data_IF_069811264672
#
_entry.id   IF_069811264672
#
_cell.length_a   1.000
_cell.length_b   1.000
_cell.length_c   1.000
_cell.angle_alpha   90.00
_cell.angle_beta   90.00
_cell.angle_gamma   90.00
#
_symmetry.space_group_name_H-M   'P 1'
#
loop_
_entity.id
_entity.type
_entity.pdbx_description
1 polymer ?
#
# COMPACT_ATOMS: atom_id res chain seq x y z
N UNK A 1 13.07 0.86 11.76
CA UNK A 1 12.86 2.64 11.31
C UNK A 1 13.59 3.17 10.26
N UNK A 2 14.72 3.10 10.17
CA UNK A 2 15.60 3.85 9.01
C UNK A 2 15.13 3.39 7.20
N UNK A 3 14.59 2.07 7.00
CA UNK A 3 13.90 1.66 5.74
C UNK A 3 12.81 2.42 5.57
N UNK A 4 11.63 2.46 6.92
CA UNK A 4 10.47 3.03 6.82
C UNK A 4 10.35 4.82 6.26
N UNK A 5 11.12 5.52 6.70
CA UNK A 5 11.68 6.66 7.09
C UNK A 5 11.95 7.05 5.26
N UNK A 6 13.25 6.26 4.97
CA UNK A 6 13.49 5.93 3.37
C UNK A 6 12.60 6.25 2.58
N UNK A 7 11.23 4.94 3.08
CA UNK A 7 10.21 5.12 2.08
C UNK A 7 9.47 5.92 1.92
N UNK A 8 9.24 6.22 3.23
CA UNK A 8 8.24 7.66 3.43
C UNK A 8 8.51 8.77 2.71
N UNK A 9 10.22 9.33 2.99
CA UNK A 9 10.53 10.33 1.94
C UNK A 9 10.38 9.88 0.57
N UNK A 10 10.44 8.87 -0.38
CA UNK A 10 10.47 8.53 -1.51
C UNK A 10 8.91 9.09 -2.16
N UNK A 11 8.16 8.17 -1.28
CA UNK A 11 6.73 8.59 -1.39
C UNK A 11 6.27 9.63 -1.43
N UNK A 12 7.06 10.67 -0.35
CA UNK A 12 6.31 12.29 -0.12
C UNK A 12 6.92 12.86 -1.78
N UNK A 13 7.66 12.76 -1.74
CA UNK A 13 9.14 13.20 -3.23
C UNK A 13 7.93 12.88 -4.75
N UNK A 14 7.90 11.38 -4.74
CA UNK A 14 6.55 11.16 -5.36
C UNK A 14 5.30 11.71 -5.82
N UNK A 15 5.02 11.74 -4.32
CA UNK A 15 3.88 12.62 -4.75
C UNK A 15 4.16 14.12 -4.81
N UNK A 16 4.49 14.60 -4.49
CA UNK A 16 5.09 15.99 -5.01
C UNK A 16 5.31 15.93 -6.39
N UNK A 17 6.25 15.14 -7.21
CA UNK A 17 6.13 15.16 -8.23
C UNK A 17 4.95 14.78 -9.36
N UNK A 18 3.96 14.07 -8.81
CA UNK A 18 3.10 14.29 -8.99
C UNK A 18 1.45 15.05 -9.02
N UNK A 19 1.74 15.66 -7.70
CA UNK A 19 0.70 16.89 -7.79
C UNK A 19 1.35 18.32 -8.77
N UNK A 20 2.58 18.14 -8.73
CA UNK A 20 3.34 19.36 -9.81
C UNK A 20 2.95 19.28 -11.29
N UNK A 21 2.69 17.40 -11.86
CA UNK A 21 2.43 17.31 -12.89
C UNK A 21 1.07 17.60 -13.25
N UNK A 22 0.37 16.76 -12.07
CA UNK A 22 -1.21 17.21 -12.21
C UNK A 22 -1.59 18.98 -12.93
N UNK A 23 -0.92 19.79 -11.59
CA UNK A 23 -1.13 21.23 -11.62
C UNK A 23 -1.02 21.97 -13.10
N UNK A 24 0.85 21.74 -13.29
CA UNK A 24 0.90 22.17 -14.76
C UNK A 24 0.20 21.73 -15.78
N UNK A 25 -0.55 20.20 -15.66
CA UNK A 25 -1.13 19.86 -17.05
C UNK A 25 -2.64 20.68 -16.93
N UNK A 26 -3.59 21.30 -15.66
CA UNK A 26 -3.91 22.05 -15.18
C UNK A 26 -3.59 23.51 -16.63
N UNK A 27 -2.71 24.06 -15.73
CA UNK A 27 -2.60 25.25 -16.54
C UNK A 27 -2.28 25.07 -17.71
N UNK A 28 -1.73 23.98 -18.29
CA UNK A 28 -1.75 24.17 -20.20
C UNK A 28 -3.20 23.91 -20.32
N UNK A 29 -3.84 23.06 -20.09
CA UNK A 29 -5.24 22.85 -20.30
C UNK A 29 -5.80 24.14 -20.69
N UNK A 30 -5.65 24.71 -19.30
CA UNK A 30 -6.10 25.98 -19.58
C UNK A 30 -5.91 27.06 -20.30
N UNK A 31 -4.29 26.80 -20.32
CA UNK A 31 -3.73 28.21 -21.54
C UNK A 31 -4.53 27.49 -22.78
N UNK A 32 -4.22 26.31 -23.14
CA UNK A 32 -4.69 25.28 -25.05
C UNK A 32 -6.57 25.94 -24.96
N UNK A 33 -7.47 26.12 -23.69
CA UNK A 33 -8.80 26.68 -23.54
C UNK A 33 -8.65 27.89 -24.00
N UNK A 34 -8.18 29.00 -23.76
CA UNK A 34 -7.92 30.37 -23.64
C UNK A 34 -7.41 31.07 -24.47
N UNK A 35 -6.25 30.03 -25.23
CA UNK A 35 -5.72 30.16 -26.78
C UNK A 35 -7.05 29.97 -27.86
N UNK A 36 -8.10 28.83 -27.83
CA UNK A 36 -8.93 28.30 -28.89
C UNK A 36 -10.39 29.85 -28.61
N UNK A 37 -10.43 29.73 -27.14
CA UNK A 37 -11.89 30.99 -27.39
C UNK A 37 -10.94 32.45 -27.84
N UNK A 38 -10.27 32.99 -27.33
CA UNK A 38 -9.36 34.13 -28.09
C UNK A 38 -9.27 33.79 -29.42
N UNK A 39 -8.89 32.85 -29.83
CA UNK A 39 -8.58 32.74 -31.79
C UNK A 39 -10.20 32.25 -32.20
N UNK A 40 -11.31 32.45 -31.41
CA UNK A 40 -12.48 31.61 -32.22
C UNK A 40 -13.31 32.98 -32.46
N UNK A 41 -13.12 33.52 -31.23
CA UNK A 41 -13.54 34.93 -31.40
C UNK A 41 -13.13 35.91 -32.78
N UNK A 42 -11.75 35.93 -32.60
CA UNK A 42 -11.57 36.77 -33.25
C UNK A 42 -11.31 36.24 -34.40
N UNK A 43 -11.30 35.35 -34.86
CA UNK A 43 -11.78 34.52 -36.25
C UNK A 43 -13.47 34.86 -36.44
N UNK A 44 -14.19 34.89 -35.63
CA UNK A 44 -15.43 34.85 -35.85
C UNK A 44 -15.73 36.39 -36.37
N UNK A 45 -15.31 37.42 -35.73
CA UNK A 45 -15.11 38.83 -35.75
C UNK A 45 -14.18 38.82 -37.21
N UNK A 46 -13.55 38.53 -37.52
CA UNK A 46 -13.00 38.75 -38.70
C UNK A 46 -13.40 38.29 -40.19
N UNK A 47 -14.06 37.29 -39.93
CA UNK A 47 -14.73 36.11 -41.07
C UNK A 47 -15.93 37.23 -41.21
N UNK A 48 -16.99 37.75 -40.08
CA UNK A 48 -18.01 38.36 -40.42
C UNK A 48 -17.57 39.93 -41.17
N UNK A 49 -16.63 40.92 -40.61
CA UNK A 49 -16.05 42.03 -41.66
C UNK A 49 -15.40 41.56 -42.87
N UNK A 50 -15.05 40.14 -43.16
CA UNK A 50 -14.63 40.10 -44.17
C UNK A 50 -15.91 39.49 -45.49
N UNK A 51 -16.80 38.75 -44.96
CA UNK A 51 -18.12 37.96 -45.40
C UNK A 51 -19.18 39.33 -45.99
N UNK A 52 -18.96 40.73 -44.58
CA UNK A 52 -20.22 41.91 -45.36
C UNK A 52 -18.78 42.65 -46.38
N UNK A 53 -17.61 43.11 -46.34
CA UNK A 53 -17.49 42.97 -47.42
C UNK A 53 -17.31 42.63 -48.66
N UNK A 54 -17.25 40.86 -48.76
CA UNK A 54 -17.10 40.81 -50.19
C UNK A 54 -18.43 40.19 -50.41
N UNK A 55 -19.52 40.66 -49.83
CA UNK A 55 -21.33 40.85 -50.08
C UNK A 55 -21.64 41.34 -51.49
N UNK A 56 -20.71 43.22 -50.68
CA UNK A 56 -20.78 44.06 -51.54
C UNK A 56 -19.70 44.76 -52.86
N UNK A 57 -18.86 43.19 -53.40
CA UNK A 57 -18.48 43.09 -54.33
C UNK A 57 -18.94 42.19 -54.98
N UNK A 58 -20.07 41.31 -55.06
CA UNK A 58 -20.79 40.23 -55.86
C UNK A 58 -21.54 41.30 -57.22
N UNK A 59 -21.33 40.52 -57.86
CA UNK A 59 -21.60 40.82 -59.43
C UNK A 59 -21.15 42.31 -60.00
N UNK A 60 -20.01 42.68 -59.54
CA UNK A 60 -18.96 43.55 -60.49
C UNK A 60 -17.80 43.63 -61.04
N UNK A 61 -17.51 44.18 -61.57
CA UNK A 61 -16.29 44.20 -62.73
C UNK A 61 -15.27 44.33 -61.78
N UNK A 62 -13.93 42.98 -61.95
CA UNK A 62 -12.82 43.30 -61.09
C UNK A 62 -12.26 45.02 -60.55
N UNK A 63 -12.40 45.87 -61.54
CA UNK A 63 -11.87 47.21 -61.39
C UNK A 63 -13.02 48.07 -60.63
N UNK A 64 -14.45 47.90 -60.55
CA UNK A 64 -15.24 48.00 -59.70
C UNK A 64 -15.09 47.43 -58.25
N UNK A 65 -14.68 45.77 -58.22
CA UNK A 65 -14.80 45.57 -57.33
C UNK A 65 -13.40 46.24 -56.21
N UNK A 66 -12.49 46.61 -56.93
CA UNK A 66 -11.19 47.15 -55.90
C UNK A 66 -11.73 49.01 -55.81
N UNK A 67 -12.24 49.51 -56.69
CA UNK A 67 -13.05 50.91 -55.59
C UNK A 67 -14.21 50.49 -54.78
N UNK A 68 -15.02 49.60 -54.71
CA UNK A 68 -15.83 49.11 -53.45
C UNK A 68 -15.35 48.80 -52.46
N UNK A 69 -13.70 47.90 -52.61
CA UNK A 69 -13.28 47.60 -51.43
C UNK A 69 -12.64 48.80 -50.77
N UNK A 70 -11.55 49.82 -51.56
CA UNK A 70 -11.50 51.29 -50.92
C UNK A 70 -12.49 51.59 -50.04
N UNK A 71 -13.56 51.97 -50.71
CA UNK A 71 -14.78 52.51 -50.12
C UNK A 71 -15.33 52.54 -48.67
N UNK A 72 -15.19 50.71 -48.99
CA UNK A 72 -15.35 50.47 -47.70
C UNK A 72 -14.31 50.28 -46.62
N UNK A 73 -13.16 49.67 -46.85
CA UNK A 73 -12.35 49.94 -45.71
C UNK A 73 -12.29 51.10 -45.43
N UNK A 74 -12.19 52.48 -46.22
CA UNK A 74 -11.65 53.74 -45.12
C UNK A 74 -12.87 54.03 -44.50
N UNK A 75 -14.49 53.26 -44.19
CA UNK A 75 -15.21 53.74 -43.20
C UNK A 75 -15.49 52.48 -41.98
N UNK A 76 -14.38 51.51 -42.77
CA UNK A 76 -14.30 50.45 -41.00
C UNK A 76 -13.29 50.41 -40.54
N UNK A 77 -13.61 50.45 -39.18
CA UNK A 77 -12.94 50.54 -37.96
C UNK A 77 -12.86 48.64 -37.79
N UNK A 78 -11.05 48.18 -37.74
CA UNK A 78 -11.11 46.73 -37.06
C UNK A 78 -10.06 47.01 -36.19
N UNK A 79 -10.41 46.91 -34.98
CA UNK A 79 -9.31 47.25 -33.22
C UNK A 79 -9.28 48.50 -33.79
N UNK A 80 -8.11 49.02 -33.21
CA UNK A 80 -7.19 50.38 -33.23
C UNK A 80 -6.40 50.86 -34.75
N UNK A 81 -5.45 49.94 -34.64
CA UNK A 81 -5.19 49.66 -35.93
C UNK A 81 -5.28 48.69 -37.10
N UNK A 82 -6.38 47.78 -36.69
CA UNK A 82 -6.38 46.88 -38.04
C UNK A 82 -7.15 47.87 -39.29
N UNK A 83 -7.09 46.91 -40.32
CA UNK A 83 -7.23 47.40 -41.63
C UNK A 83 -7.48 46.27 -42.61
N UNK A 84 -8.23 46.54 -44.16
CA UNK A 84 -8.55 45.51 -45.05
C UNK A 84 -7.10 45.66 -45.86
N UNK A 85 -7.06 44.55 -47.11
CA UNK A 85 -6.73 44.59 -48.23
C UNK A 85 -6.76 43.47 -49.15
N UNK A 86 -6.66 44.28 -50.19
CA UNK A 86 -6.87 43.38 -51.33
C UNK A 86 -5.53 43.03 -52.35
N UNK A 87 -5.49 41.41 -52.63
CA UNK A 87 -4.58 41.20 -53.15
C UNK A 87 -4.72 40.16 -54.57
N UNK A 88 -3.99 40.01 -56.13
CA UNK A 88 -4.53 39.44 -56.98
C UNK A 88 -3.98 38.33 -56.58
N UNK A 89 -4.23 36.97 -57.71
CA UNK A 89 -4.00 36.15 -57.55
C UNK A 89 -2.36 35.70 -57.50
N UNK A 90 -1.63 36.44 -57.72
CA UNK A 90 0.09 36.70 -58.33
C UNK A 90 0.40 37.51 -56.55
N UNK A 91 -0.17 38.02 -56.10
CA UNK A 91 0.16 37.87 -54.66
C UNK A 91 0.46 39.91 -54.59
N UNK A 92 0.09 40.77 -55.62
CA UNK A 92 0.07 42.13 -55.97
C UNK A 92 -0.91 42.39 -54.87
N UNK A 93 -0.83 43.40 -54.25
CA UNK A 93 -1.73 44.44 -53.38
C UNK A 93 -2.05 45.31 -53.90
N UNK A 94 -3.38 44.92 -54.90
CA UNK A 94 -4.33 45.86 -55.48
C UNK A 94 -4.90 46.83 -54.38
N UNK A 95 -4.99 47.17 -53.24
CA UNK A 95 -5.42 47.97 -52.39
C UNK A 95 -4.72 47.56 -51.11
N UNK A 96 -3.79 48.27 -50.83
CA UNK A 96 -3.28 48.38 -49.04
C UNK A 96 -2.97 49.61 -48.71
N UNK A 97 -3.20 49.61 -46.96
CA UNK A 97 -3.35 50.92 -46.67
C UNK A 97 -1.91 51.46 -47.03
N UNK A 98 -0.67 50.65 -47.12
CA UNK A 98 0.71 51.07 -46.26
C UNK A 98 1.23 50.61 -47.79
N UNK A 99 1.28 49.38 -48.37
CA UNK A 99 1.98 48.60 -49.55
C UNK A 99 1.32 48.64 -51.08
N UNK A 100 0.29 49.31 -51.29
CA UNK A 100 -0.23 49.35 -52.48
C UNK A 100 0.28 49.41 -54.23
N UNK A 101 0.27 48.43 -54.44
CA UNK A 101 1.25 47.95 -55.89
C UNK A 101 2.61 46.97 -55.72
N UNK A 102 2.59 46.71 -54.44
CA UNK A 102 3.83 45.75 -53.82
C UNK A 102 3.43 44.19 -53.97
N UNK A 103 4.37 43.50 -54.87
CA UNK A 103 4.08 42.25 -54.82
C UNK A 103 5.07 41.70 -53.43
N UNK A 104 4.22 40.66 -52.53
CA UNK A 104 4.31 39.83 -51.62
C UNK A 104 4.44 38.35 -51.49
N UNK A 105 3.94 38.36 -52.58
CA UNK A 105 3.97 36.72 -52.66
C UNK A 105 5.15 35.58 -51.75
N UNK A 106 6.34 35.99 -52.08
CA UNK A 106 7.23 35.41 -51.07
C UNK A 106 6.99 35.59 -49.22
N UNK A 107 6.44 36.24 -49.11
CA UNK A 107 6.29 35.83 -47.38
C UNK A 107 5.02 34.46 -47.53
N UNK A 108 5.31 34.08 -45.95
CA UNK A 108 4.85 32.77 -45.68
C UNK A 108 3.10 32.89 -45.55
N UNK A 109 2.97 33.99 -44.78
CA UNK A 109 1.56 34.19 -44.32
C UNK A 109 0.69 34.30 -45.92
N UNK A 110 1.26 35.49 -46.27
CA UNK A 110 0.70 35.93 -47.99
C UNK A 110 0.50 34.43 -48.74
N UNK A 111 1.44 33.35 -49.07
CA UNK A 111 1.18 32.18 -49.55
C UNK A 111 0.12 31.42 -49.36
N UNK A 112 -0.24 31.82 -47.84
CA UNK A 112 -1.01 30.74 -46.88
C UNK A 112 -2.09 31.43 -47.50
N UNK A 113 -2.73 32.94 -47.28
CA UNK A 113 -3.76 33.29 -47.58
C UNK A 113 -4.39 33.25 -48.96
N UNK A 114 -3.08 32.96 -50.10
CA UNK A 114 -3.61 32.93 -51.66
C UNK A 114 -3.80 31.61 -51.92
N UNK A 115 -3.62 30.27 -51.18
CA UNK A 115 -3.84 28.87 -51.19
C UNK A 115 -4.84 28.33 -50.74
N UNK A 116 -5.37 29.42 -49.95
CA UNK A 116 -6.41 28.71 -48.86
C UNK A 116 -7.59 29.61 -49.58
N UNK A 117 -9.22 28.79 -49.74
CA UNK A 117 -10.17 29.99 -49.67
C UNK A 117 -10.48 30.72 -49.25
N UNK A 118 -10.44 30.43 -48.06
CA UNK A 118 -10.81 30.85 -46.92
C UNK A 118 -10.32 30.46 -45.92
N UNK A 119 -9.78 31.45 -44.66
CA UNK A 119 -9.07 31.25 -43.56
C UNK A 119 -8.31 32.01 -42.95
N UNK A 120 -7.93 31.57 -41.57
CA UNK A 120 -6.87 32.84 -40.53
C UNK A 120 -5.93 32.11 -40.72
N UNK A 121 -4.78 33.44 -40.39
CA UNK A 121 -3.35 33.20 -40.33
C UNK A 121 -2.81 34.23 -39.41
N UNK A 122 -2.40 33.66 -38.59
CA UNK A 122 -1.13 34.58 -37.44
C UNK A 122 0.36 34.60 -38.06
N UNK A 123 1.01 35.91 -37.70
CA UNK A 123 2.18 36.40 -38.16
C UNK A 123 2.61 37.06 -37.15
N UNK A 124 3.83 37.35 -36.73
CA UNK A 124 4.48 38.86 -36.22
C UNK A 124 4.70 39.83 -37.25
N UNK A 125 4.06 40.77 -37.37
CA UNK A 125 4.57 42.13 -38.23
C UNK A 125 4.39 43.50 -37.37
N UNK A 126 5.18 44.65 -37.93
CA UNK A 126 5.00 45.62 -37.38
C UNK A 126 4.38 46.54 -38.72
N UNK A 127 3.41 47.29 -38.32
CA UNK A 127 2.87 48.33 -39.42
C UNK A 127 3.92 49.07 -39.96
N UNK A 128 4.02 49.79 -40.49
CA UNK A 128 5.09 51.37 -41.00
C UNK A 128 4.59 52.46 -39.69
N UNK A 129 5.90 52.32 -39.32
CA UNK A 129 5.74 53.65 -38.10
C UNK A 129 6.07 52.71 -36.63
N UNK A 130 5.68 51.83 -36.76
CA UNK A 130 5.59 50.79 -35.31
C UNK A 130 6.98 50.55 -34.69
N UNK A 131 6.97 50.49 -33.67
CA UNK A 131 8.51 50.18 -32.98
C UNK A 131 8.11 48.62 -32.66
N UNK A 132 8.41 47.80 -32.96
CA UNK A 132 8.42 46.17 -32.68
C UNK A 132 7.67 45.29 -33.17
N UNK A 133 8.07 44.08 -33.83
CA UNK A 133 6.69 43.17 -34.07
C UNK A 133 5.67 43.01 -32.85
N UNK A 134 4.91 42.77 -33.34
CA UNK A 134 3.45 42.31 -32.83
C UNK A 134 2.78 41.29 -33.46
N UNK A 135 2.22 40.42 -32.50
CA UNK A 135 1.26 39.08 -33.12
C UNK A 135 -0.05 39.98 -33.75
N UNK A 136 0.06 39.46 -35.44
CA UNK A 136 -0.72 39.88 -35.95
C UNK A 136 -2.02 38.84 -36.48
N UNK A 137 -3.19 39.03 -36.47
CA UNK A 137 -3.99 38.26 -36.67
C UNK A 137 -4.97 38.49 -38.10
N UNK A 138 -5.31 37.67 -39.26
CA UNK A 138 -5.67 37.89 -40.92
C UNK A 138 -6.26 36.84 -40.76
N UNK A 139 -7.91 37.21 -41.59
CA UNK A 139 -8.84 36.30 -42.05
C UNK A 139 -9.02 36.36 -43.39
N UNK A 140 -8.76 35.54 -44.33
CA UNK A 140 -8.83 35.70 -46.02
C UNK A 140 -9.84 35.34 -46.62
N UNK A 141 -10.32 35.60 -47.67
CA UNK A 141 -11.40 35.15 -48.48
C UNK A 141 -11.14 35.16 -49.82
N UNK A 142 -11.62 34.30 -50.82
CA UNK A 142 -11.18 34.44 -52.43
C UNK A 142 -12.42 35.04 -52.52
N UNK A 143 -12.37 36.01 -53.40
CA UNK A 143 -13.76 36.53 -54.21
C UNK A 143 -13.60 35.73 -55.46
N UNK A 144 -15.11 36.00 -56.32
CA UNK A 144 -15.61 35.11 -57.68
C UNK A 144 -14.12 35.76 -58.79
N UNK A 145 -13.63 36.83 -58.50
CA UNK A 145 -12.91 37.50 -59.47
C UNK A 145 -11.40 36.88 -59.41
N UNK A 146 -11.07 36.00 -58.29
CA UNK A 146 -10.09 35.37 -58.00
C UNK A 146 -9.07 35.86 -57.37
N UNK A 147 -9.68 37.00 -56.49
CA UNK A 147 -8.64 38.01 -56.02
C UNK A 147 -9.02 37.44 -54.45
N UNK A 148 -8.05 38.05 -53.63
CA UNK A 148 -8.37 37.94 -52.13
C UNK A 148 -8.17 38.92 -51.21
N UNK A 149 -9.28 39.05 -50.34
CA UNK A 149 -9.43 39.74 -49.85
C UNK A 149 -9.42 39.49 -47.99
N UNK A 150 -9.01 40.37 -47.59
CA UNK A 150 -8.22 39.96 -45.83
C UNK A 150 -8.52 41.31 -45.22
N UNK A 151 -8.98 41.31 -43.81
CA UNK A 151 -9.03 41.50 -42.82
C UNK A 151 -7.73 41.36 -42.14
N UNK A 152 -7.11 42.39 -41.15
CA UNK A 152 -5.80 42.27 -40.02
C UNK A 152 -6.42 43.20 -39.31
N UNK A 153 -6.05 42.87 -37.84
CA UNK A 153 -5.47 43.71 -36.57
C UNK A 153 -4.53 42.99 -36.33
N UNK A 154 -3.49 43.51 -35.04
CA UNK A 154 -3.50 42.82 -33.70
C UNK A 154 -3.71 42.12 -32.87
N UNK A 155 -3.46 41.33 -32.06
CA UNK A 155 -4.56 40.06 -31.77
C UNK A 155 -4.68 40.79 -30.26
N UNK A 156 -3.80 41.28 -29.42
CA UNK A 156 -4.11 42.11 -28.29
C UNK A 156 -5.10 42.99 -28.52
N UNK A 157 -5.66 43.98 -29.57
CA UNK A 157 -6.90 44.91 -30.09
C UNK A 157 -7.93 44.37 -29.99
N UNK A 158 -8.31 43.36 -30.14
CA UNK A 158 -9.56 42.24 -30.32
C UNK A 158 -10.01 41.56 -28.70
N UNK A 159 -8.95 42.28 -27.74
CA UNK A 159 -9.57 41.66 -26.30
C UNK A 159 -11.21 41.32 -26.11
N UNK A 160 -11.97 43.00 -26.41
CA UNK A 160 -13.18 43.35 -25.76
C UNK A 160 -14.12 42.36 -26.67
N UNK A 161 -13.86 41.21 -27.58
CA UNK A 161 -14.23 40.50 -28.23
C UNK A 161 -14.21 38.75 -27.47
N UNK A 162 -13.75 38.82 -26.63
CA UNK A 162 -13.55 37.64 -25.67
C UNK A 162 -15.09 37.67 -24.48
N UNK A 163 -15.36 36.42 -24.73
CA UNK A 163 -16.81 36.23 -23.67
C UNK A 163 -15.83 35.80 -22.55
N UNK A 164 -15.56 36.43 -21.33
CA UNK A 164 -14.83 36.68 -20.33
C UNK A 164 -15.92 35.59 -19.36
N UNK A 165 -17.04 35.73 -19.23
CA UNK A 165 -18.00 34.34 -18.72
C UNK A 165 -18.18 33.37 -18.99
N UNK A 166 -18.35 32.99 -20.30
CA UNK A 166 -18.01 31.87 -21.42
C UNK A 166 -17.00 31.32 -21.30
N UNK A 167 -15.62 31.82 -20.97
CA UNK A 167 -14.26 30.90 -20.79
C UNK A 167 -14.34 31.18 -19.32
N UNK A 168 -14.84 31.67 -18.32
CA UNK A 168 -14.76 31.23 -16.96
C UNK A 168 -15.79 29.76 -16.55
N UNK A 169 -16.97 29.59 -17.50
CA UNK A 169 -17.28 28.79 -17.36
C UNK A 169 -16.80 27.45 -17.71
N UNK A 170 -16.08 27.67 -18.96
CA UNK A 170 -15.34 26.56 -19.25
C UNK A 170 -14.12 26.29 -18.27
N UNK A 171 -12.97 27.39 -17.51
CA UNK A 171 -12.18 27.12 -16.72
C UNK A 171 -12.71 26.47 -15.46
N UNK A 172 -14.02 27.19 -14.97
CA UNK A 172 -14.41 26.20 -13.64
C UNK A 172 -14.49 24.72 -13.43
N UNK A 173 -14.21 23.77 -14.45
CA UNK A 173 -14.37 22.47 -15.05
C UNK A 173 -12.94 21.92 -14.02
N UNK A 174 -11.70 22.56 -14.25
CA UNK A 174 -10.81 22.65 -13.62
C UNK A 174 -9.89 23.46 -11.79
N UNK A 175 -11.35 22.79 -10.96
CA UNK A 175 -11.65 23.27 -9.80
C UNK A 175 -10.88 21.76 -8.75
N UNK A 176 -9.98 21.65 -8.12
CA UNK A 176 -9.51 20.70 -7.23
C UNK A 176 -9.56 20.77 -5.52
N UNK A 177 -10.54 20.22 -5.14
CA UNK A 177 -10.80 20.18 -3.71
C UNK A 177 -11.90 21.64 -3.39
N UNK A 178 -11.78 21.88 -2.44
CA UNK A 178 -12.29 23.08 -1.84
C UNK A 178 -11.65 24.52 -2.19
N UNK A 179 -9.92 24.44 -2.61
CA UNK A 179 -8.82 25.78 -2.21
C UNK A 179 -8.54 25.69 -3.86
N UNK A 180 -8.62 24.72 -4.81
CA UNK A 180 -8.01 24.77 -6.18
C UNK A 180 -8.56 25.08 -6.91
N UNK A 181 -8.19 26.07 -7.70
CA UNK A 181 -8.95 27.00 -8.68
C UNK A 181 -7.75 27.22 -9.65
N UNK A 182 -8.76 27.63 -10.93
CA UNK A 182 -7.66 28.35 -12.12
C UNK A 182 -8.36 30.09 -12.02
N UNK A 183 -7.11 30.89 -12.08
CA UNK A 183 -7.35 32.50 -12.29
C UNK A 183 -6.36 32.83 -13.17
N UNK A 184 -6.95 34.26 -13.62
CA UNK A 184 -6.26 34.81 -14.49
C UNK A 184 -5.94 36.55 -14.11
N UNK A 185 -4.51 36.67 -14.39
CA UNK A 185 -4.39 38.40 -13.97
C UNK A 185 -3.58 38.99 -15.01
N UNK A 186 -3.79 40.00 -14.91
CA UNK A 186 -2.76 40.54 -16.07
C UNK A 186 -1.07 41.17 -15.50
N UNK A 187 -0.56 41.96 -16.47
CA UNK A 187 0.60 42.66 -15.88
C UNK A 187 0.20 43.77 -15.00
N UNK A 188 -0.58 43.88 -14.91
CA UNK A 188 -0.95 45.12 -13.77
C UNK A 188 -1.08 44.82 -12.17
N UNK A 189 -1.75 43.46 -12.16
CA UNK A 189 -1.62 42.36 -11.07
C UNK A 189 -3.39 42.36 -11.05
N UNK A 190 -4.36 42.75 -12.05
CA UNK A 190 -6.09 43.41 -12.11
C UNK A 190 -6.33 41.95 -11.91
N UNK A 191 -7.18 41.47 -11.29
CA UNK A 191 -8.24 40.01 -11.80
C UNK A 191 -8.58 40.00 -12.93
N UNK A 192 -8.69 39.76 -13.72
CA UNK A 192 -9.05 39.52 -15.26
C UNK A 192 -10.37 38.55 -15.32
N UNK A 193 -9.52 37.58 -14.57
CA UNK A 193 -11.08 36.08 -14.30
C UNK A 193 -10.94 35.33 -13.07
N UNK A 194 -11.97 35.65 -12.37
CA UNK A 194 -12.56 35.16 -11.44
C UNK A 194 -12.80 33.80 -10.97
N UNK A 195 -12.03 33.40 -9.91
CA UNK A 195 -13.01 31.92 -9.82
C UNK A 195 -14.37 32.55 -9.29
N UNK A 196 -15.17 31.15 -8.56
CA UNK A 196 -16.72 31.49 -8.26
C UNK A 196 -16.37 30.92 -6.53
N UNK A 197 -16.14 32.31 -5.81
CA UNK A 197 -15.79 31.81 -4.43
C UNK A 197 -16.42 33.03 -3.61
N UNK A 198 -17.56 32.69 -2.96
CA UNK A 198 -18.25 33.96 -1.98
C UNK A 198 -17.56 34.06 -1.48
N UNK A 199 -16.20 33.94 -0.75
CA UNK A 199 -15.18 34.29 0.32
C UNK A 199 -14.56 35.06 0.20
N UNK A 200 -14.23 36.27 0.77
CA UNK A 200 -13.78 37.49 1.20
C UNK A 200 -11.95 37.12 1.31
N UNK A 201 -11.99 36.48 2.29
CA UNK A 201 -10.29 35.55 2.11
C UNK A 201 -10.05 35.42 1.32
N UNK A 202 -10.22 35.16 -0.22
CA UNK A 202 -9.59 34.44 -1.44
C UNK A 202 -9.02 35.68 -2.09
N UNK A 203 -10.29 36.99 -2.25
CA UNK A 203 -10.02 38.12 -2.84
C UNK A 203 -8.02 38.59 -1.98
N UNK A 204 -8.21 38.62 -0.82
CA UNK A 204 -6.86 39.02 -0.34
C UNK A 204 -5.65 38.16 -0.58
N UNK A 205 -5.76 36.95 -0.75
CA UNK A 205 -4.74 35.64 -1.33
C UNK A 205 -4.74 35.61 -2.60
N UNK A 206 -5.97 36.27 -3.53
CA UNK A 206 -5.11 36.41 -4.97
C UNK A 206 -4.03 37.63 -4.79
N UNK A 207 -4.98 38.87 -4.65
CA UNK A 207 -3.86 40.12 -4.45
C UNK A 207 -2.53 39.86 -4.06
N UNK A 208 -2.26 39.55 -3.00
CA UNK A 208 -0.90 39.13 -2.35
C UNK A 208 -0.02 38.00 -3.26
N UNK A 209 -0.27 36.89 -4.32
CA UNK A 209 0.14 36.50 -5.39
C UNK A 209 0.28 36.39 -6.54
N UNK A 210 -0.23 37.82 -7.02
CA UNK A 210 -0.58 38.39 -7.69
C UNK A 210 0.87 39.57 -8.36
N UNK A 211 1.53 40.28 -7.04
CA UNK A 211 2.40 41.42 -7.21
C UNK A 211 3.76 39.69 -7.11
N UNK A 212 3.37 38.49 -6.65
CA UNK A 212 4.59 37.52 -6.88
C UNK A 212 4.51 36.80 -8.23
N UNK A 213 3.56 36.89 -8.57
CA UNK A 213 3.37 36.19 -10.16
C UNK A 213 4.45 36.96 -11.07
N UNK A 214 3.90 38.27 -11.09
CA UNK A 214 4.23 39.44 -11.64
C UNK A 214 5.89 39.49 -11.65
N UNK A 215 6.43 39.57 -10.48
CA UNK A 215 7.76 39.26 -10.31
C UNK A 215 8.42 37.62 -10.91
N UNK A 216 7.67 36.48 -10.64
CA UNK A 216 7.76 35.58 -11.36
C UNK A 216 8.08 34.98 -12.90
N UNK A 217 7.39 35.67 -13.43
CA UNK A 217 6.74 35.64 -14.80
C UNK A 217 7.75 36.44 -15.68
N UNK A 218 8.63 37.68 -15.06
CA UNK A 218 9.39 38.25 -15.46
C UNK A 218 10.14 37.51 -15.63
N UNK A 219 11.08 36.60 -15.19
CA UNK A 219 11.99 35.31 -14.82
C UNK A 219 11.63 34.60 -15.13
N UNK A 220 10.57 33.79 -16.00
CA UNK A 220 10.20 33.00 -16.62
C UNK A 220 8.72 32.30 -16.58
N UNK A 221 8.56 32.47 -18.27
CA UNK A 221 6.94 32.67 -18.58
C UNK A 221 6.01 31.95 -18.18
N UNK A 222 6.47 30.35 -17.75
CA UNK A 222 5.99 29.21 -17.18
C UNK A 222 6.91 28.93 -15.93
N UNK A 223 5.92 28.35 -14.76
CA UNK A 223 6.69 27.83 -13.50
C UNK A 223 6.00 27.82 -12.57
N UNK A 224 6.30 27.24 -11.25
CA UNK A 224 5.58 27.19 -10.08
C UNK A 224 6.45 27.81 -8.49
N UNK A 225 5.38 28.45 -7.89
CA UNK A 225 6.29 28.77 -6.89
C UNK A 225 5.43 28.31 -5.63
N UNK A 226 5.87 28.84 -4.38
CA UNK A 226 5.00 28.39 -3.22
C UNK A 226 4.91 29.59 -2.40
N UNK A 227 4.11 30.20 -1.68
CA UNK A 227 4.49 30.76 -0.18
C UNK A 227 3.33 30.46 0.98
N UNK A 228 3.59 31.34 2.37
CA UNK A 228 2.95 31.08 3.35
C UNK A 228 1.80 32.02 3.58
N UNK A 229 1.06 31.45 3.92
CA UNK A 229 -0.49 32.57 4.31
C UNK A 229 -0.58 31.79 5.71
N UNK A 230 -0.74 33.32 6.12
CA UNK A 230 -0.83 33.08 7.95
C UNK A 230 -2.32 33.85 8.18
N UNK A 231 -3.08 33.44 8.54
CA UNK A 231 -4.48 33.61 9.60
C UNK A 231 -4.71 33.15 10.26
N UNK A 232 -6.04 33.74 11.20
CA UNK A 232 -6.28 33.23 13.00
C UNK A 232 -6.21 31.30 12.78
N UNK A 233 -6.52 30.73 12.50
CA UNK A 233 -6.33 29.55 11.72
C UNK A 233 -4.86 28.51 11.87
N UNK A 234 -4.20 29.85 11.44
CA UNK A 234 -2.07 29.06 11.61
C UNK A 234 -2.01 29.56 10.06
N UNK A 235 -0.74 29.28 10.00
CA UNK A 235 -0.13 29.03 8.52
C UNK A 235 0.06 28.11 8.16
N UNK A 236 -0.50 28.24 6.41
CA UNK A 236 -0.86 27.30 5.36
C UNK A 236 0.30 27.55 4.13
N UNK A 237 0.77 27.24 3.52
CA UNK A 237 1.55 26.61 2.57
C UNK A 237 0.24 26.77 1.32
N UNK A 238 0.15 27.99 0.19
CA UNK A 238 -0.33 27.66 -1.09
C UNK A 238 0.98 27.75 -2.27
N UNK A 239 0.43 26.72 -3.24
CA UNK A 239 1.43 26.27 -4.14
C UNK A 239 0.48 27.00 -5.75
N UNK A 240 1.46 27.93 -6.00
CA UNK A 240 0.37 28.32 -6.94
C UNK A 240 1.78 27.68 -8.36
N UNK A 241 0.86 27.22 -9.55
CA UNK A 241 1.47 26.94 -11.02
C UNK A 241 0.85 27.67 -11.87
N UNK A 242 1.60 28.56 -12.97
CA UNK A 242 1.79 29.38 -13.49
C UNK A 242 2.17 29.29 -15.45
N UNK A 243 1.24 30.10 -16.35
CA UNK A 243 1.58 30.01 -17.67
C UNK A 243 1.57 31.73 -18.09
N UNK A 244 2.22 32.14 -18.73
CA UNK A 244 2.10 33.30 -19.40
C UNK A 244 1.58 33.64 -20.69
N UNK A 245 0.72 34.44 -21.17
CA UNK A 245 -0.07 34.76 -22.53
C UNK A 245 0.16 35.46 -22.66
N UNK A 246 1.15 35.75 -23.80
CA UNK A 246 1.98 37.12 -24.40
C UNK A 246 1.22 37.87 -25.14
N UNK A 247 -0.21 37.60 -25.81
CA UNK A 247 -1.12 38.11 -26.54
C UNK A 247 -1.52 39.14 -26.05
N UNK A 248 -2.13 38.36 -24.63
CA UNK A 248 -3.05 39.64 -23.77
C UNK A 248 -2.48 40.01 -22.80
N UNK A 249 -1.13 39.80 -22.05
CA UNK A 249 -0.63 40.21 -21.38
C UNK A 249 -0.93 39.49 -20.01
N UNK A 250 -1.81 38.24 -19.92
CA UNK A 250 -2.67 37.79 -18.89
C UNK A 250 -0.92 36.35 -18.46
N UNK A 251 -1.14 36.35 -16.81
CA UNK A 251 -0.92 34.98 -16.43
C UNK A 251 -1.77 34.22 -16.14
N UNK A 252 -2.19 32.86 -16.73
CA UNK A 252 -2.93 32.17 -16.19
C UNK A 252 -2.01 31.03 -15.21
N UNK A 253 -3.29 31.12 -13.78
CA UNK A 253 -2.59 30.03 -13.08
C UNK A 253 -3.45 29.59 -11.97
N UNK A 254 -3.20 28.28 -11.54
CA UNK A 254 -4.15 27.57 -10.83
C UNK A 254 -3.15 27.40 -9.29
N UNK A 255 -3.89 26.93 -8.45
CA UNK A 255 -3.14 27.87 -6.71
C UNK A 255 -4.04 26.77 -5.99
N UNK A 256 -3.43 25.98 -4.73
CA UNK A 256 -4.05 24.96 -4.57
C UNK A 256 -3.60 24.76 -2.92
N UNK A 257 -4.44 24.99 -1.94
CA UNK A 257 -3.25 24.73 -0.03
C UNK A 257 -2.96 23.34 -0.23
N UNK A 258 -1.60 23.65 0.41
CA UNK A 258 -1.16 22.48 0.49
C UNK A 258 -1.49 21.22 1.57
N UNK A 259 -2.91 21.96 2.62
CA UNK A 259 -2.94 21.22 3.20
C UNK A 259 -3.86 20.81 2.36
N UNK A 260 -5.02 20.70 1.51
CA UNK A 260 -5.58 19.92 0.80
C UNK A 260 -4.91 18.66 0.18
N UNK A 261 -4.09 19.25 -0.63
CA UNK A 261 -2.99 17.90 -1.38
C UNK A 261 -2.85 17.18 -0.18
N UNK A 262 -2.71 17.32 1.30
CA UNK A 262 -1.81 16.31 2.41
C UNK A 262 -3.41 15.73 2.26
N UNK A 263 -4.59 15.91 2.34
CA UNK A 263 -5.48 15.63 2.86
C UNK A 263 -5.69 14.03 2.05
N UNK A 264 -5.65 13.60 1.29
CA UNK A 264 -5.77 12.48 0.80
C UNK A 264 -4.76 11.62 1.03
N UNK A 265 -3.70 12.31 1.08
CA UNK A 265 -2.62 11.33 1.27
C UNK A 265 -2.69 10.71 2.74
N UNK A 266 -3.44 11.72 4.03
CA UNK A 266 -3.67 10.78 5.10
C UNK A 266 -4.60 9.95 5.23
N UNK A 267 -5.40 9.92 4.44
CA UNK A 267 -6.43 8.72 4.20
C UNK A 267 -6.05 7.12 3.71
N UNK A 268 -5.28 7.36 2.72
CA UNK A 268 -4.15 6.80 2.22
C UNK A 268 -3.51 5.94 3.06
N UNK A 269 -2.77 6.75 4.46
CA UNK A 269 -1.85 6.28 5.40
C UNK A 269 -2.57 5.60 6.25
N UNK A 270 -4.08 5.89 6.71
CA UNK A 270 -4.78 5.55 7.81
C UNK A 270 -5.68 4.13 7.03
N UNK A 271 -6.01 4.26 5.90
CA UNK A 271 -6.33 2.50 5.28
C UNK A 271 -5.17 1.77 5.22
N UNK A 272 -4.01 1.98 4.89
CA UNK A 272 -2.89 0.73 4.42
C UNK A 272 -2.18 0.63 6.08
N UNK A 273 -2.94 1.95 7.28
CA UNK A 273 -2.22 1.17 8.82
C UNK A 273 -3.15 0.24 9.09
N UNK A 274 -4.90 0.71 8.75
CA UNK A 274 -5.95 -0.60 9.30
C UNK A 274 -5.52 -1.47 8.75
N UNK A 275 -5.18 -1.95 7.28
CA UNK A 275 -4.96 -3.50 6.39
C UNK A 275 -4.02 -3.67 7.36
N UNK A 276 -2.71 -3.29 7.30
CA UNK A 276 -1.41 -3.61 8.42
C UNK A 276 -2.07 -4.22 9.68
N UNK A 277 -3.07 -3.78 10.63
CA UNK A 277 -3.80 -4.15 12.15
C UNK A 277 -4.42 -5.22 11.21
N UNK A 278 -5.13 -5.24 10.25
CA UNK A 278 -6.11 -6.21 10.12
C UNK A 278 -5.27 -7.83 9.80
N UNK A 279 -4.40 -7.65 8.98
CA UNK A 279 -3.32 -9.14 8.73
C UNK A 279 -2.61 -9.64 10.05
N UNK A 280 -2.11 -8.48 10.78
CA UNK A 280 -1.52 -8.55 12.12
C UNK A 280 -2.28 -8.97 13.52
N UNK A 281 -3.61 -8.83 12.73
CA UNK A 281 -4.66 -9.63 14.11
C UNK A 281 -5.29 -11.23 13.52
N UNK A 282 -5.25 -11.19 12.09
CA UNK A 282 -5.09 -12.91 11.33
C UNK A 282 -4.55 -13.51 11.90
N UNK A 283 -2.83 -12.73 11.53
CA UNK A 283 -2.08 -14.10 11.90
C UNK A 283 -1.96 -14.37 13.48
N UNK A 284 -2.30 -13.08 14.20
CA UNK A 284 -2.48 -13.41 15.72
C UNK A 284 -3.37 -15.08 15.98
N UNK A 285 -4.75 -15.02 15.50
CA UNK A 285 -5.23 -15.44 15.39
C UNK A 285 -4.56 -16.75 15.43
N UNK A 286 -4.92 -16.87 14.08
CA UNK A 286 -4.05 -18.34 13.17
C UNK A 286 -2.93 -18.89 14.52
N UNK A 287 -2.17 -17.62 14.78
CA UNK A 287 -0.96 -18.64 15.68
C UNK A 287 -2.03 -19.06 16.96
N UNK A 288 -2.19 -18.74 17.26
CA UNK A 288 -2.90 -18.99 18.46
C UNK A 288 -3.79 -20.39 18.47
N UNK A 289 -4.81 -20.69 17.36
CA UNK A 289 -5.44 -21.64 17.22
C UNK A 289 -4.55 -22.92 16.46
N UNK A 290 -3.42 -22.70 16.18
CA UNK A 290 -2.10 -23.49 15.39
C UNK A 290 -1.83 -24.11 16.90
N UNK A 291 -1.70 -23.32 18.04
CA UNK A 291 -1.03 -23.39 19.24
C UNK A 291 -2.11 -24.06 20.28
N UNK A 292 -2.76 -24.02 20.49
CA UNK A 292 -4.22 -24.67 20.48
C UNK A 292 -4.21 -26.03 19.82
N UNK A 293 -4.58 -26.17 19.06
CA UNK A 293 -4.14 -27.81 18.07
C UNK A 293 -3.21 -28.56 18.72
N UNK A 294 -1.88 -28.04 18.58
CA UNK A 294 -0.76 -28.70 18.75
C UNK A 294 -0.75 -29.07 20.30
N UNK A 295 -1.73 -27.85 21.51
CA UNK A 295 -1.89 -28.74 22.46
C UNK A 295 -2.88 -29.98 22.76
N UNK A 296 -3.46 -30.01 21.93
CA UNK A 296 -4.55 -31.46 21.86
C UNK A 296 -4.12 -32.75 21.20
N UNK A 297 -2.87 -32.12 20.62
CA UNK A 297 -2.31 -33.13 20.30
C UNK A 297 -1.70 -33.95 20.92
N UNK A 298 -1.01 -33.53 21.89
CA UNK A 298 0.27 -33.03 22.48
C UNK A 298 -0.49 -34.24 23.88
N UNK A 299 -1.68 -33.85 24.19
CA UNK A 299 -2.65 -34.71 25.07
C UNK A 299 -3.53 -36.29 25.06
N UNK A 300 -3.20 -36.56 23.25
CA UNK A 300 -4.03 -37.18 22.97
C UNK A 300 -2.50 -38.30 22.56
N UNK A 301 -1.19 -37.82 22.71
CA UNK A 301 0.03 -38.73 22.59
C UNK A 301 0.57 -39.00 24.21
N UNK A 302 -0.41 -38.81 25.23
CA UNK A 302 0.05 -39.43 26.64
C UNK A 302 0.02 -40.44 26.56
N UNK A 303 -1.07 -41.97 26.15
CA UNK A 303 -1.26 -42.58 26.46
C UNK A 303 -0.58 -43.82 25.71
N UNK A 304 -0.23 -44.95 25.94
CA UNK A 304 0.49 -46.09 24.98
C UNK A 304 -0.70 -46.63 24.39
N UNK A 305 -0.33 -46.74 22.93
CA UNK A 305 -1.79 -47.25 22.57
C UNK A 305 -2.33 -48.58 22.54
N UNK A 306 -1.33 -49.32 22.56
CA UNK A 306 -1.75 -51.17 22.72
C UNK A 306 -2.77 -50.81 24.40
N UNK A 307 -2.22 -50.47 25.79
CA UNK A 307 -2.35 -50.43 26.97
C UNK A 307 -3.08 -49.88 27.29
N UNK A 308 -3.65 -48.58 26.88
CA UNK A 308 -4.26 -47.69 27.99
C UNK A 308 -3.48 -46.75 28.90
N UNK A 309 -2.58 -47.25 29.51
CA UNK A 309 -1.73 -47.04 30.20
C UNK A 309 -0.48 -45.26 29.85
N UNK A 310 -0.34 -44.63 30.76
CA UNK A 310 0.84 -43.74 30.48
C UNK A 310 1.90 -43.72 29.64
N UNK A 311 2.17 -43.20 28.62
CA UNK A 311 3.71 -44.07 27.98
C UNK A 311 4.38 -43.01 29.16
N UNK A 312 5.74 -43.43 29.10
CA UNK A 312 7.15 -43.11 29.05
C UNK A 312 7.59 -41.33 29.66
N UNK A 313 6.83 -40.94 28.69
CA UNK A 313 6.71 -39.38 28.51
C UNK A 313 5.74 -38.75 29.76
N UNK A 314 4.72 -39.31 29.51
CA UNK A 314 3.93 -38.44 30.12
C UNK A 314 4.31 -39.20 31.26
N UNK A 315 4.35 -40.16 32.06
CA UNK A 315 4.89 -40.77 33.31
C UNK A 315 5.40 -40.05 34.09
N UNK A 316 7.25 -39.75 33.40
CA UNK A 316 8.04 -38.88 33.87
C UNK A 316 7.40 -37.56 33.88
N UNK A 317 6.52 -36.74 33.62
CA UNK A 317 5.68 -35.24 33.51
C UNK A 317 4.63 -35.70 34.51
N UNK A 318 4.24 -36.08 34.76
CA UNK A 318 3.77 -36.60 36.16
C UNK A 318 4.23 -36.70 37.08
N UNK A 319 5.04 -37.35 37.40
CA UNK A 319 5.52 -37.84 38.47
C UNK A 319 6.93 -36.63 39.25
N UNK A 320 7.06 -35.52 37.59
CA UNK A 320 7.66 -34.12 38.02
C UNK A 320 7.11 -33.11 38.83
N UNK A 321 5.26 -32.94 37.97
CA UNK A 321 4.59 -32.23 38.44
C UNK A 321 4.32 -32.53 40.29
N UNK A 322 3.99 -33.79 40.24
CA UNK A 322 3.45 -34.59 41.72
C UNK A 322 4.77 -34.17 42.86
N UNK A 323 6.03 -34.67 42.26
CA UNK A 323 7.32 -34.29 43.26
C UNK A 323 6.96 -32.17 43.67
N UNK A 324 6.22 -31.36 42.48
CA UNK A 324 6.34 -29.69 42.63
C UNK A 324 4.84 -29.73 43.81
N UNK A 325 4.30 -30.23 43.46
CA UNK A 325 2.82 -30.06 43.77
C UNK A 325 3.12 -30.45 45.47
N UNK A 326 4.18 -31.20 46.04
CA UNK A 326 4.31 -31.58 47.14
C UNK A 326 5.45 -30.82 48.16
N UNK A 327 5.40 -29.54 47.73
CA UNK A 327 6.43 -28.45 47.68
C UNK A 327 5.08 -27.26 48.71
N UNK A 328 5.33 -27.34 49.97
CA UNK A 328 6.52 -27.25 51.05
C UNK A 328 6.41 -28.43 51.94
N UNK A 329 5.39 -29.57 51.92
CA UNK A 329 5.53 -30.67 52.66
C UNK A 329 6.22 -31.81 52.30
N UNK A 330 7.72 -31.90 52.48
CA UNK A 330 8.32 -33.24 51.91
C UNK A 330 7.44 -34.34 52.02
N UNK A 331 7.46 -35.23 50.51
CA UNK A 331 6.89 -36.44 50.26
C UNK A 331 7.85 -37.59 51.79
N UNK A 332 7.34 -38.13 52.29
CA UNK A 332 8.06 -38.91 53.44
C UNK A 332 9.01 -40.18 52.65
N UNK A 333 8.92 -40.38 51.30
CA UNK A 333 9.43 -41.76 50.53
C UNK A 333 9.11 -41.67 49.22
N UNK A 334 9.49 -42.04 48.27
CA UNK A 334 9.36 -42.43 47.16
C UNK A 334 9.73 -43.84 46.47
N UNK A 335 8.59 -44.46 46.16
CA UNK A 335 9.75 -46.00 45.50
C UNK A 335 9.01 -45.73 44.04
N UNK A 336 10.66 -46.46 43.25
CA UNK A 336 9.97 -46.72 41.92
C UNK A 336 9.97 -48.37 42.25
N UNK A 337 9.22 -48.71 40.89
CA UNK A 337 9.34 -50.23 40.57
C UNK A 337 9.47 -50.54 39.06
N UNK A 338 10.40 -51.20 38.27
CA UNK A 338 10.27 -51.63 37.21
C UNK A 338 9.76 -53.26 37.15
N UNK A 339 9.42 -53.53 36.23
CA UNK A 339 8.74 -54.57 36.14
C UNK A 339 8.93 -55.12 34.56
N UNK A 340 9.12 -56.66 34.16
CA UNK A 340 9.39 -56.73 32.39
C UNK A 340 9.25 -58.67 32.78
N UNK A 341 8.55 -58.14 31.51
CA UNK A 341 7.85 -59.96 31.44
C UNK A 341 8.40 -60.84 31.06
N UNK A 342 8.95 -62.01 31.58
CA UNK A 342 9.94 -63.01 31.93
C UNK A 342 9.48 -63.49 30.55
N UNK A 343 10.98 -63.65 29.62
CA UNK A 343 10.85 -64.59 28.09
C UNK A 343 9.89 -64.02 27.36
N UNK A 344 9.53 -62.62 27.27
CA UNK A 344 8.82 -62.07 26.48
C UNK A 344 8.78 -62.62 25.05
N UNK A 345 10.43 -62.54 24.83
CA UNK A 345 10.58 -62.82 23.28
C UNK A 345 10.44 -64.06 23.08
N UNK A 346 10.36 -65.22 23.22
CA UNK A 346 9.64 -66.76 23.44
C UNK A 346 8.64 -66.48 23.25
N UNK A 347 7.43 -65.99 23.74
CA UNK A 347 6.29 -65.84 23.64
C UNK A 347 5.88 -65.55 22.40
N UNK A 348 6.58 -64.88 21.59
CA UNK A 348 6.25 -63.86 20.59
C UNK A 348 6.91 -64.76 19.13
N UNK A 349 7.98 -65.12 19.57
CA UNK A 349 9.07 -66.20 18.82
C UNK A 349 7.75 -67.64 18.72
N UNK A 350 7.28 -68.42 19.62
CA UNK A 350 6.52 -69.13 19.43
C UNK A 350 5.12 -69.06 18.87
N UNK A 351 4.50 -67.83 19.57
CA UNK A 351 3.22 -67.68 19.54
C UNK A 351 2.28 -66.57 18.53
N UNK A 352 3.35 -65.82 18.03
CA UNK A 352 3.39 -64.63 17.49
C UNK A 352 3.17 -63.43 18.01
N UNK A 353 3.19 -62.21 17.12
CA UNK A 353 3.52 -61.14 17.78
C UNK A 353 2.00 -60.39 18.70
N UNK A 354 0.68 -61.31 17.73
CA UNK A 354 -0.45 -61.16 18.55
C UNK A 354 -1.09 -61.49 19.99
N UNK A 355 -0.56 -62.80 19.84
CA UNK A 355 -0.22 -63.26 21.45
C UNK A 355 0.41 -62.70 22.43
N UNK A 356 2.20 -62.08 22.17
CA UNK A 356 2.45 -61.08 22.72
C UNK A 356 2.06 -59.99 23.54
N UNK A 357 1.15 -58.87 22.17
CA UNK A 357 0.08 -58.24 22.64
C UNK A 357 -0.89 -58.38 23.38
N UNK A 358 -1.47 -59.74 23.37
CA UNK A 358 -2.22 -60.26 24.66
C UNK A 358 -1.91 -60.01 25.67
N UNK A 359 -0.48 -60.77 25.69
CA UNK A 359 0.30 -60.81 27.26
C UNK A 359 0.43 -59.34 27.70
N UNK A 360 1.03 -58.65 26.91
CA UNK A 360 0.76 -57.16 27.65
C UNK A 360 -0.19 -56.45 27.72
N UNK A 361 -1.23 -56.82 27.16
CA UNK A 361 -2.89 -56.17 27.34
C UNK A 361 -2.98 -56.72 29.03
N UNK A 362 -3.09 -57.95 29.04
CA UNK A 362 -3.15 -58.82 30.35
C UNK A 362 -2.04 -58.35 31.56
N UNK A 363 -0.88 -58.05 31.49
CA UNK A 363 -0.02 -57.81 32.52
C UNK A 363 -0.78 -56.31 32.65
N UNK A 364 -0.81 -55.50 32.07
CA UNK A 364 -1.20 -53.91 32.20
C UNK A 364 -2.65 -53.87 32.49
N UNK A 365 -3.55 -54.51 32.27
CA UNK A 365 -4.57 -54.63 33.24
C UNK A 365 -4.47 -55.03 34.63
N UNK A 366 -4.03 -55.89 34.73
CA UNK A 366 -3.92 -56.26 36.62
C UNK A 366 -3.06 -54.98 37.21
N UNK A 367 -1.58 -55.05 36.23
CA UNK A 367 -1.05 -53.77 36.95
C UNK A 367 -1.70 -52.15 36.96
N UNK A 368 -2.88 -52.49 36.19
CA UNK A 368 -3.66 -50.85 36.55
C UNK A 368 -4.64 -50.67 37.75
N UNK A 369 -4.81 -51.89 38.25
CA UNK A 369 -5.60 -52.10 39.47
C UNK A 369 -4.94 -51.73 40.69
N UNK A 370 -3.88 -51.73 40.47
CA UNK A 370 -3.24 -51.10 42.05
C UNK A 370 -2.54 -49.44 41.73
N UNK A 371 -3.32 -48.81 40.43
CA UNK A 371 -2.80 -47.21 40.40
C UNK A 371 -3.83 -46.96 41.10
N UNK A 372 -3.36 -45.34 41.81
CA UNK A 372 -4.38 -44.48 42.54
C UNK A 372 -3.63 -43.35 42.66
N UNK A 373 -4.57 -42.04 43.49
CA UNK A 373 -3.87 -40.91 43.61
C UNK A 373 -2.33 -41.44 44.14
N UNK A 374 -1.49 -41.67 45.12
CA UNK A 374 -0.01 -41.96 45.23
C UNK A 374 0.60 -42.92 44.36
N UNK A 375 0.08 -43.50 42.91
CA UNK A 375 0.39 -44.46 42.40
C UNK A 375 0.16 -44.26 40.77
N UNK A 376 1.32 -43.90 40.43
CA UNK A 376 0.72 -43.99 39.11
C UNK A 376 1.70 -45.18 38.10
N UNK A 377 1.44 -45.64 37.19
CA UNK A 377 1.78 -47.05 36.39
C UNK A 377 2.21 -45.98 34.67
N UNK A 378 3.19 -46.72 33.79
CA UNK A 378 3.38 -46.61 32.75
C UNK A 378 3.96 -47.93 31.80
N UNK A 379 3.08 -48.12 30.63
CA UNK A 379 4.05 -48.59 30.02
C UNK A 379 5.82 -48.04 29.42
N UNK A 380 6.97 -48.73 29.68
CA UNK A 380 8.39 -47.82 29.92
C UNK A 380 8.81 -48.39 28.43
N UNK A 381 8.92 -49.36 28.22
CA UNK A 381 9.46 -50.00 26.96
C UNK A 381 8.47 -51.03 25.95
N UNK A 382 9.16 -52.01 25.16
CA UNK A 382 8.38 -53.05 24.58
C UNK A 382 7.22 -54.07 25.70
N UNK A 383 7.95 -54.40 26.53
CA UNK A 383 7.89 -55.65 27.59
C UNK A 383 7.61 -55.20 28.58
N UNK A 384 7.76 -53.81 28.98
CA UNK A 384 8.27 -52.95 30.56
C UNK A 384 7.62 -52.04 30.89
N UNK A 385 7.37 -52.33 31.79
CA UNK A 385 6.38 -51.44 32.69
C UNK A 385 7.12 -51.07 34.01
N UNK A 386 6.61 -48.99 34.24
CA UNK A 386 7.21 -48.57 35.46
C UNK A 386 6.24 -48.32 35.81
N UNK A 387 6.42 -48.23 37.80
CA UNK A 387 5.49 -47.91 38.73
C UNK A 387 5.99 -47.29 39.75
N UNK A 388 5.45 -45.89 39.93
CA UNK A 388 6.05 -45.03 41.08
C UNK A 388 4.97 -45.24 42.53
N UNK A 389 5.30 -45.13 43.17
CA UNK A 389 3.94 -44.94 44.47
C UNK A 389 5.15 -43.77 45.51
N UNK A 390 4.30 -43.15 46.19
CA UNK A 390 4.99 -41.87 46.61
C UNK A 390 4.36 -41.71 48.29
N UNK A 391 4.94 -41.33 49.13
CA UNK A 391 4.75 -41.64 50.66
C UNK A 391 4.93 -43.13 51.33
N UNK A 392 6.05 -44.07 50.32
CA UNK A 392 5.78 -45.06 51.22
C UNK A 392 7.37 -45.00 51.97
N UNK A 393 7.55 -46.48 52.82
CA UNK A 393 8.70 -46.61 53.08
C UNK A 393 9.29 -48.18 52.13
N UNK A 394 10.93 -48.40 52.84
CA UNK A 394 11.48 -49.38 52.07
C UNK A 394 10.09 -50.78 51.84
N UNK A 395 9.96 -51.17 53.04
CA UNK A 395 8.94 -52.16 53.51
C UNK A 395 7.62 -52.21 52.53
N UNK A 396 7.09 -50.71 52.70
CA UNK A 396 5.56 -51.00 51.86
C UNK A 396 6.12 -51.17 50.22
N UNK A 397 7.34 -50.50 49.88
CA UNK A 397 7.93 -50.44 48.60
C UNK A 397 7.81 -52.28 48.05
N UNK A 398 8.53 -52.84 49.16
CA UNK A 398 8.83 -54.33 48.63
C UNK A 398 7.75 -55.40 48.53
N UNK A 399 7.02 -54.76 49.81
CA UNK A 399 5.81 -55.59 49.48
C UNK A 399 4.65 -55.09 48.59
N UNK A 400 4.51 -54.13 48.09
CA UNK A 400 3.89 -53.90 46.64
C UNK A 400 4.77 -54.42 45.50
N UNK A 401 5.74 -54.20 45.64
CA UNK A 401 6.65 -55.33 44.76
C UNK A 401 6.39 -56.58 44.65
N UNK A 402 6.45 -57.18 45.41
CA UNK A 402 5.93 -58.27 45.70
C UNK A 402 4.56 -59.09 45.14
N UNK A 403 3.33 -58.09 45.77
CA UNK A 403 1.86 -58.27 45.48
C UNK A 403 1.70 -58.05 43.86
N UNK A 404 2.79 -57.07 43.49
CA UNK A 404 2.09 -56.37 41.67
C UNK A 404 3.64 -58.30 41.16
N UNK A 405 4.14 -58.52 41.44
CA UNK A 405 4.69 -59.83 40.54
C UNK A 405 3.79 -60.96 40.81
N UNK A 406 3.37 -61.68 42.08
CA UNK A 406 2.26 -62.38 42.51
C UNK A 406 0.95 -61.86 41.57
N UNK A 407 0.65 -60.75 41.54
CA UNK A 407 -0.53 -60.45 41.15
C UNK A 407 -0.65 -61.06 39.24
N UNK A 408 0.44 -60.79 38.67
CA UNK A 408 0.99 -61.01 37.21
C UNK A 408 0.99 -62.46 37.37
N UNK A 409 1.97 -63.45 38.22
CA UNK A 409 1.90 -64.77 37.91
C UNK A 409 0.42 -65.68 38.08
N UNK A 410 -0.29 -65.19 38.25
CA UNK A 410 -2.57 -65.22 39.00
C UNK A 410 -2.89 -65.13 37.64
N UNK A 411 -1.89 -64.61 36.43
CA UNK A 411 -2.93 -64.18 35.25
C UNK A 411 -3.70 -65.37 34.50
N UNK A 412 -4.95 -65.94 34.33
CA UNK A 412 -5.35 -66.85 33.36
C UNK A 412 -5.99 -66.46 32.06
N UNK A 413 -5.82 -67.53 31.39
CA UNK A 413 -6.49 -67.03 29.92
C UNK A 413 -5.65 -66.83 29.07
N UNK A 414 -4.34 -67.03 29.56
CA UNK A 414 -3.50 -66.89 28.46
C UNK A 414 -2.76 -68.35 27.87
N UNK A 415 -1.88 -68.41 26.61
CA UNK A 415 -1.73 -69.94 26.02
C UNK A 415 -0.37 -70.17 27.23
N UNK A 416 0.32 -69.96 28.21
CA UNK A 416 1.00 -69.66 29.47
C UNK A 416 1.66 -68.88 29.86
N UNK A 417 1.68 -69.50 30.98
CA UNK A 417 1.78 -68.69 32.21
C UNK A 417 2.80 -67.96 32.11
N UNK A 418 2.74 -66.58 32.20
CA UNK A 418 3.37 -65.48 32.40
C UNK A 418 4.10 -65.04 33.73
N UNK A 419 5.13 -64.74 34.14
CA UNK A 419 5.63 -63.78 35.07
C UNK A 419 6.59 -62.63 35.07
N UNK A 420 6.96 -61.94 35.77
CA UNK A 420 7.56 -60.42 35.99
C UNK A 420 9.02 -60.51 36.25
N UNK A 421 9.76 -60.36 36.28
CA UNK A 421 11.19 -60.02 37.00
C UNK A 421 10.66 -58.49 37.73
N UNK A 422 11.04 -58.39 38.65
CA UNK A 422 10.70 -57.00 39.84
C UNK A 422 12.30 -56.25 40.31
N UNK A 423 12.69 -55.16 39.64
CA UNK A 423 13.22 -54.22 40.44
C UNK A 423 12.91 -53.15 40.62
N UNK A 424 13.50 -52.83 42.28
CA UNK A 424 12.72 -51.60 43.02
C UNK A 424 13.57 -50.86 43.44
N UNK A 425 13.38 -49.69 43.76
CA UNK A 425 14.35 -48.29 44.74
C UNK A 425 13.85 -48.19 45.73
N UNK A 426 13.89 -47.41 46.53
CA UNK A 426 13.24 -46.81 47.43
C UNK A 426 14.56 -45.11 47.55
N UNK A 427 13.74 -43.91 47.74
CA UNK A 427 14.54 -42.69 47.83
C UNK A 427 13.64 -42.07 48.25
N UNK A 428 14.64 -41.28 49.33
CA UNK A 428 14.01 -40.18 50.01
C UNK A 428 13.58 -38.90 49.50
N UNK A 429 12.56 -37.98 50.03
CA UNK A 429 12.18 -37.04 49.60
C UNK A 429 12.87 -35.87 48.40
N UNK A 430 14.36 -36.18 48.46
CA UNK A 430 15.37 -35.40 47.88
C UNK A 430 16.12 -36.38 46.77
N UNK A 431 15.34 -36.89 45.71
CA UNK A 431 15.39 -37.93 44.84
C UNK A 431 15.65 -37.70 43.86
N UNK A 432 16.83 -37.90 42.43
CA UNK A 432 16.82 -37.11 41.01
C UNK A 432 16.20 -38.72 40.21
N UNK A 433 14.77 -38.16 39.48
CA UNK A 433 13.81 -39.59 39.22
C UNK A 433 14.29 -40.46 38.05
N UNK A 434 15.43 -39.77 37.66
CA UNK A 434 16.20 -40.51 36.04
C UNK A 434 17.37 -41.54 37.15
N UNK A 435 17.78 -40.92 37.83
CA UNK A 435 18.87 -41.74 38.39
C UNK A 435 18.37 -43.25 39.39
N UNK A 436 17.22 -42.91 40.31
CA UNK A 436 16.48 -43.77 40.75
C UNK A 436 16.10 -44.66 39.94
N UNK A 437 15.41 -44.32 38.80
CA UNK A 437 14.92 -45.25 37.99
C UNK A 437 16.51 -46.23 37.35
N UNK A 438 17.05 -45.79 37.18
CA UNK A 438 18.79 -46.46 36.74
C UNK A 438 19.14 -47.33 37.89
N UNK A 439 18.94 -47.29 39.24
CA UNK A 439 19.46 -47.97 39.81
C UNK A 439 17.88 -49.24 40.02
N UNK A 440 16.89 -48.40 39.80
CA UNK A 440 15.68 -49.84 40.03
C UNK A 440 15.92 -51.17 38.44
N UNK A 441 16.61 -50.26 37.54
CA UNK A 441 16.94 -51.30 36.44
C UNK A 441 17.99 -52.19 36.89
N UNK A 442 19.01 -51.78 37.59
CA UNK A 442 20.13 -52.72 38.09
C UNK A 442 19.46 -53.36 39.00
N UNK A 443 18.71 -53.58 39.77
CA UNK A 443 17.77 -55.23 40.48
C UNK A 443 16.90 -55.31 39.84
N UNK A 444 16.28 -54.71 38.67
CA UNK A 444 15.61 -55.54 37.66
C UNK A 444 16.36 -57.03 36.91
N UNK A 445 17.81 -55.68 36.35
CA UNK A 445 18.92 -56.88 36.23
C UNK A 445 19.14 -58.02 36.86
N UNK A 446 19.43 -57.57 38.33
CA UNK A 446 19.78 -58.98 39.30
C UNK A 446 18.46 -59.52 39.52
N UNK A 447 17.05 -59.31 39.62
CA UNK A 447 16.34 -60.20 39.66
C UNK A 447 16.44 -61.29 38.35
N UNK A 448 16.46 -60.91 37.00
CA UNK A 448 16.68 -61.68 36.14
C UNK A 448 17.76 -62.52 36.11
N UNK A 449 18.55 -62.37 36.07
CA UNK A 449 19.82 -62.98 36.29
C UNK A 449 20.05 -64.23 37.54
N UNK A 450 19.21 -63.69 38.81
CA UNK A 450 18.61 -64.77 39.82
C UNK A 450 17.67 -65.91 39.66
N UNK A 451 17.32 -65.87 38.29
CA UNK A 451 16.31 -66.75 38.20
C UNK A 451 14.97 -66.48 37.54
N UNK A 452 15.07 -65.22 37.56
CA UNK A 452 13.77 -64.50 37.38
C UNK A 452 12.10 -64.74 38.22
N UNK A 453 11.66 -63.91 38.07
CA UNK A 453 10.22 -64.44 38.56
C UNK A 453 10.17 -64.15 39.97
N UNK A 454 11.23 -62.95 40.63
CA UNK A 454 11.55 -62.50 41.70
C UNK A 454 11.91 -61.45 41.56
N UNK A 455 11.86 -60.52 42.90
CA UNK A 455 11.73 -59.09 43.01
C UNK A 455 12.94 -59.03 44.01
N UNK A 456 14.15 -57.88 43.28
CA UNK A 456 15.30 -57.26 44.06
C UNK A 456 15.21 -56.05 44.55
N UNK A 457 15.73 -55.84 45.58
CA UNK A 457 15.67 -54.26 46.32
C UNK A 457 16.82 -53.67 45.65
N UNK A 458 16.98 -52.47 44.98
CA UNK A 458 18.51 -51.58 44.98
C UNK A 458 18.99 -51.32 46.43
N UNK A 459 19.83 -51.35 47.14
CA UNK A 459 20.54 -50.98 48.32
C UNK A 459 21.95 -50.64 47.87
N UNK A 460 22.26 -49.17 48.52
CA UNK A 460 23.46 -48.85 48.19
C UNK A 460 24.58 -49.71 48.91
N UNK A 461 25.51 -50.22 48.84
CA UNK A 461 26.49 -50.60 49.38
C UNK A 461 27.11 -49.92 50.07
N UNK A 462 26.67 -49.93 51.02
CA UNK A 462 27.39 -49.14 52.49
C UNK A 462 29.29 -49.55 52.60
N UNK A 463 30.24 -49.02 51.56
CA UNK A 463 31.22 -48.87 51.55
C UNK A 463 31.73 -47.73 52.73
N UNK A 464 31.71 -48.61 53.93
CA UNK A 464 32.60 -47.93 55.01
C UNK A 464 33.93 -46.82 54.23
N UNK A 465 34.45 -46.33 54.36
CA UNK A 465 36.05 -45.91 54.06
C UNK A 465 36.27 -45.89 55.58
N UNK A 466 37.39 -47.21 55.83
CA UNK A 466 38.09 -47.15 56.85
C UNK A 466 39.33 -46.28 56.49
N UNK A 467 38.91 -45.52 56.72
CA UNK A 467 40.75 -44.34 56.86
C UNK A 467 41.17 -44.73 58.05
N UNK A 468 42.45 -45.37 57.50
CA UNK A 468 43.66 -45.37 58.50
C UNK A 468 44.67 -44.32 58.55
#
# INVERSE_FOLDING_TARGET
MVLSAIQFNRTKESLLESNQFFFRTIVNASYDIVDTTVNEAIKTYLKGVTDTVASHTLGVTPEQEVKEVIRIANELVIGESGYIYLMSPQGVHLYHPFLQGQNRAHLTHIQTQLTSKSGMTQYSHANPHEVGKRAKVAYSVRLPSGNTLVATTYKDELMYLVDLEALKDKLRKYSYGDSGYVYIVDLQGELVLRPNFEHEHLKALIGYSSELLIDKVVAEPEGHFSYSISDDNGTTNKNIFYKFYPYLNWIISAGVLEQELNKNHSLLLVSLMTLVISLLSIIAVLVLYLRHRHLKILDVASLDYLTGLSNRRDFISQVKVRILECSPYPLKGVGIILLDIDHFKSVNDLHGHNEGDRVICAVAKVLKQFANENRLIARYGGEEFIFVTFDCNEYQLYELSEELRRSVEKIEGLVLPVTVSVGCRYANALFHIEGTIDQADKALYQAKKNGRNNTQVYRESQYRIVCH
#
